data_IF_385075300769
#
_entry.id   IF_385075300769
#
_cell.length_a   1.000
_cell.length_b   1.000
_cell.length_c   1.000
_cell.angle_alpha   90.00
_cell.angle_beta   90.00
_cell.angle_gamma   90.00
#
_symmetry.space_group_name_H-M   'P 1'
#
loop_
_entity.id
_entity.type
_entity.pdbx_description
1 polymer ?
#
# COMPACT_ATOMS: atom_id res chain seq x y z
N UNK A 1 15.87 -26.03 -2.50
CA UNK A 1 16.21 -27.13 -1.20
C UNK A 1 17.95 -27.06 -1.22
N UNK A 2 18.24 -26.22 0.21
CA UNK A 2 19.88 -26.39 -0.21
C UNK A 2 20.61 -27.36 0.82
N UNK A 3 21.67 -27.56 0.75
CA UNK A 3 22.49 -28.59 1.54
C UNK A 3 23.14 -27.32 1.73
N UNK A 4 23.63 -27.88 3.34
CA UNK A 4 24.70 -27.32 4.46
C UNK A 4 26.08 -28.43 4.45
N UNK A 5 26.93 -27.73 4.07
CA UNK A 5 27.97 -28.48 3.87
C UNK A 5 28.99 -27.98 5.03
N UNK A 6 29.66 -28.62 5.90
CA UNK A 6 30.52 -27.72 6.92
C UNK A 6 31.73 -28.33 6.77
N UNK A 7 33.02 -27.70 6.50
CA UNK A 7 34.29 -27.81 6.27
C UNK A 7 35.05 -27.16 7.28
N UNK A 8 36.62 -27.98 7.82
CA UNK A 8 37.23 -27.37 8.76
C UNK A 8 38.52 -28.05 8.25
N UNK A 9 39.72 -26.96 8.27
CA UNK A 9 40.85 -26.87 7.48
C UNK A 9 41.17 -27.88 6.25
N UNK A 10 39.72 -27.59 5.39
CA UNK A 10 39.21 -27.83 4.03
C UNK A 10 38.88 -28.95 3.78
N UNK A 11 38.82 -30.13 4.95
CA UNK A 11 38.16 -31.31 5.51
C UNK A 11 36.38 -31.32 5.67
N UNK A 12 35.37 -32.05 5.07
CA UNK A 12 34.70 -31.74 4.89
C UNK A 12 34.20 -33.02 6.53
N UNK A 13 33.72 -32.46 7.60
CA UNK A 13 32.99 -32.18 8.87
C UNK A 13 31.83 -33.32 9.10
N UNK A 14 30.72 -32.23 8.22
CA UNK A 14 29.64 -32.38 7.98
C UNK A 14 28.95 -32.35 7.10
N UNK A 15 27.86 -33.14 6.05
CA UNK A 15 27.44 -33.28 5.13
C UNK A 15 25.64 -33.65 5.30
N UNK A 16 25.12 -33.73 4.47
CA UNK A 16 23.67 -34.25 4.61
C UNK A 16 22.50 -33.74 5.20
N UNK A 17 23.29 -32.98 5.49
CA UNK A 17 21.89 -31.80 5.93
C UNK A 17 21.13 -30.70 5.04
N UNK A 18 20.01 -30.76 5.10
CA UNK A 18 19.19 -30.13 4.14
C UNK A 18 18.25 -28.90 4.79
N UNK A 19 18.57 -27.93 4.41
CA UNK A 19 17.30 -26.66 4.45
C UNK A 19 16.27 -26.22 3.44
N UNK A 20 15.19 -25.80 3.99
CA UNK A 20 14.56 -25.02 2.63
C UNK A 20 14.41 -23.26 2.77
N UNK A 21 14.80 -22.80 2.06
CA UNK A 21 14.96 -21.09 2.25
C UNK A 21 13.21 -20.47 1.55
N UNK A 22 12.62 -20.34 2.62
CA UNK A 22 10.84 -19.36 2.67
C UNK A 22 11.52 -18.01 1.46
N UNK A 23 10.46 -17.99 0.95
CA UNK A 23 10.68 -16.64 0.19
C UNK A 23 11.14 -15.49 1.19
N UNK A 24 10.79 -14.23 1.38
CA UNK A 24 11.08 -13.26 1.75
C UNK A 24 9.42 -13.32 2.58
N UNK A 25 9.65 -13.09 3.91
CA UNK A 25 8.16 -12.55 4.27
C UNK A 25 7.67 -11.30 3.58
N UNK A 26 6.68 -11.28 3.18
CA UNK A 26 5.78 -10.24 2.35
C UNK A 26 4.92 -9.86 3.65
N UNK A 27 4.34 -8.71 3.93
CA UNK A 27 3.73 -8.36 5.05
C UNK A 27 2.76 -7.78 4.27
N UNK A 28 1.55 -8.80 3.98
CA UNK A 28 0.14 -8.57 3.31
C UNK A 28 -0.52 -7.23 4.34
N UNK A 29 -0.31 -6.01 3.24
CA UNK A 29 -0.99 -4.96 4.16
C UNK A 29 -2.24 -5.45 4.55
N UNK A 30 -2.94 -4.64 6.01
CA UNK A 30 -4.22 -5.17 6.39
C UNK A 30 -5.33 -4.74 5.00
N UNK A 31 -6.53 -5.08 4.51
CA UNK A 31 -7.09 -5.14 3.66
C UNK A 31 -7.31 -3.68 3.32
N UNK A 32 -6.70 -3.20 2.61
CA UNK A 32 -6.09 -1.37 2.57
C UNK A 32 -5.76 -1.65 0.64
N UNK A 33 -5.69 -0.14 0.39
CA UNK A 33 -5.70 -0.11 -1.05
C UNK A 33 -4.80 -0.98 -1.68
N UNK A 34 -4.78 -1.79 -3.03
CA UNK A 34 -4.13 -2.65 -3.62
C UNK A 34 -3.22 -1.86 -4.02
N UNK A 35 -1.65 -2.73 -4.27
CA UNK A 35 -0.56 -2.25 -5.09
C UNK A 35 -1.03 -1.50 -5.76
N UNK A 36 -0.39 -0.03 -6.51
CA UNK A 36 -0.42 0.16 -7.54
C UNK A 36 0.57 0.87 -8.24
N UNK A 37 0.96 0.69 -9.38
CA UNK A 37 1.87 1.10 -10.54
C UNK A 37 2.12 2.27 -10.81
N UNK A 38 3.28 3.04 -10.92
CA UNK A 38 2.93 4.24 -11.40
C UNK A 38 3.24 4.94 -12.51
N UNK A 39 2.36 6.05 -12.45
CA UNK A 39 1.54 6.43 -13.67
C UNK A 39 -0.21 5.83 -13.98
N UNK A 40 -0.18 4.77 -13.34
CA UNK A 40 -1.42 4.12 -12.96
C UNK A 40 -2.40 4.83 -12.56
N UNK A 41 -4.17 5.06 -13.39
CA UNK A 41 -4.85 6.06 -12.50
C UNK A 41 -5.09 4.92 -11.30
N UNK A 42 -5.33 5.24 -10.36
CA UNK A 42 -6.03 4.94 -8.96
C UNK A 42 -7.60 5.36 -8.74
N UNK A 43 -8.29 4.57 -8.40
CA UNK A 43 -9.43 4.81 -7.67
C UNK A 43 -9.70 4.10 -6.29
N UNK A 44 -9.86 5.11 -5.47
CA UNK A 44 -10.28 4.61 -4.28
C UNK A 44 -11.95 5.10 -3.83
N UNK A 45 -12.30 4.46 -3.24
CA UNK A 45 -13.95 4.19 -3.18
C UNK A 45 -13.95 4.64 -1.76
N UNK A 46 -14.52 5.77 -1.34
CA UNK A 46 -14.66 6.49 -0.50
C UNK A 46 -16.26 5.93 0.62
N UNK A 47 -16.75 5.72 1.32
CA UNK A 47 -18.00 4.86 1.79
C UNK A 47 -18.07 6.46 2.91
N UNK A 48 -19.00 7.81 2.71
CA UNK A 48 -19.23 8.56 3.35
C UNK A 48 -20.41 8.26 3.76
N UNK A 49 -20.93 6.93 4.62
CA UNK A 49 -21.96 6.78 4.99
C UNK A 49 -22.78 7.79 6.90
N UNK A 50 -23.18 9.00 6.57
CA UNK A 50 -23.02 9.27 7.31
C UNK A 50 -22.58 11.50 7.54
N UNK A 51 -21.66 11.57 6.05
CA UNK A 51 -21.61 13.06 6.00
C UNK A 51 -23.12 13.41 4.92
N UNK A 52 -23.85 14.66 5.62
CA UNK A 52 -24.86 15.19 5.42
C UNK A 52 -24.46 15.72 4.16
N UNK A 53 -23.35 16.70 3.70
CA UNK A 53 -22.82 17.00 2.84
C UNK A 53 -21.42 16.23 2.19
N UNK A 54 -21.35 16.07 0.75
CA UNK A 54 -20.50 15.61 0.21
C UNK A 54 -19.30 16.19 -0.20
N UNK A 55 -19.63 17.39 -0.75
CA UNK A 55 -18.60 18.65 -0.89
C UNK A 55 -17.77 18.96 0.52
N UNK A 56 -17.92 18.85 1.51
CA UNK A 56 -17.62 18.61 2.65
C UNK A 56 -16.43 17.81 2.79
N UNK A 57 -15.91 16.63 1.83
CA UNK A 57 -14.74 15.66 2.13
C UNK A 57 -13.95 16.18 1.44
N UNK A 58 -12.76 16.11 1.63
CA UNK A 58 -11.73 16.27 1.26
C UNK A 58 -10.73 15.12 1.34
N UNK A 59 -10.23 14.64 0.02
CA UNK A 59 -9.21 13.63 0.11
C UNK A 59 -7.93 14.06 -1.04
N UNK A 60 -6.97 13.85 0.35
CA UNK A 60 -5.89 14.11 0.18
C UNK A 60 -4.29 13.04 -0.25
N UNK A 61 -3.97 12.64 -1.37
CA UNK A 61 -2.66 11.44 -1.47
C UNK A 61 -1.60 12.76 -0.94
N UNK A 62 -0.60 11.73 -0.14
CA UNK A 62 0.66 12.31 0.56
C UNK A 62 1.52 11.15 -0.13
N UNK A 63 2.20 11.77 -0.97
CA UNK A 63 3.61 11.34 -1.81
C UNK A 63 4.73 10.85 -0.57
N UNK A 64 5.21 9.43 -1.24
CA UNK A 64 6.51 9.08 0.01
C UNK A 64 7.46 10.05 0.30
N UNK A 65 7.77 11.52 -0.74
CA UNK A 65 8.09 12.51 0.18
C UNK A 65 7.58 13.30 1.11
N UNK A 66 6.35 13.19 1.54
CA UNK A 66 5.48 14.11 2.05
C UNK A 66 4.75 15.01 1.42
N UNK A 67 4.77 15.01 -0.18
CA UNK A 67 4.26 16.33 -0.98
C UNK A 67 2.51 15.76 -1.46
N UNK A 68 1.22 16.69 -1.04
CA UNK A 68 0.41 16.47 -0.77
C UNK A 68 -0.22 16.94 -2.49
N UNK A 69 -1.17 16.01 -2.47
CA UNK A 69 -1.86 15.92 -3.93
C UNK A 69 -3.66 15.81 -3.39
N UNK A 70 -4.22 16.59 -3.68
CA UNK A 70 -5.98 17.05 -4.04
C UNK A 70 -6.71 15.85 -4.45
N UNK A 71 -6.97 15.29 -4.43
CA UNK A 71 -8.14 14.01 -5.17
C UNK A 71 -9.16 14.43 -4.94
N UNK A 72 -9.78 15.03 -5.66
CA UNK A 72 -11.46 15.45 -5.91
C UNK A 72 -12.48 14.35 -6.13
N UNK A 73 -13.30 14.12 -5.08
CA UNK A 73 -14.13 13.17 -5.33
C UNK A 73 -15.32 13.10 -6.05
N UNK A 74 -15.29 12.13 -6.76
CA UNK A 74 -16.18 12.15 -7.96
C UNK A 74 -17.30 11.18 -7.56
N UNK A 75 -18.28 11.05 -8.39
CA UNK A 75 -19.44 10.04 -7.51
C UNK A 75 -19.31 9.51 -9.18
N UNK A 76 -19.35 7.73 -9.17
CA UNK A 76 -19.64 7.10 -10.05
C UNK A 76 -20.73 5.78 -9.57
N UNK A 77 -22.00 5.98 -10.45
CA UNK A 77 -22.85 4.88 -10.19
C UNK A 77 -23.48 5.27 -8.54
N UNK A 78 -23.42 6.62 -8.14
CA UNK A 78 -24.05 7.11 -6.58
C UNK A 78 -22.76 6.13 -5.84
N UNK A 79 -21.38 5.82 -5.99
CA UNK A 79 -20.57 5.66 -4.89
C UNK A 79 -19.58 6.57 -4.92
N UNK A 80 -19.06 7.29 -4.11
CA UNK A 80 -18.04 8.50 -3.86
C UNK A 80 -17.04 7.65 -4.17
N UNK A 81 -15.98 8.45 -5.05
CA UNK A 81 -14.63 7.48 -5.46
C UNK A 81 -13.65 9.36 -5.77
N UNK A 82 -12.62 8.93 -5.08
CA UNK A 82 -11.57 9.56 -5.14
C UNK A 82 -10.32 9.06 -6.38
N UNK A 83 -9.66 9.91 -7.24
CA UNK A 83 -9.05 9.17 -8.37
C UNK A 83 -7.76 10.02 -8.06
N UNK A 84 -6.51 9.51 -7.89
CA UNK A 84 -5.29 10.29 -8.36
C UNK A 84 -4.29 9.09 -8.93
N UNK A 85 -2.97 10.05 -8.78
CA UNK A 85 -2.18 8.90 -10.07
C UNK A 85 -0.71 9.41 -9.54
N UNK A 86 -0.13 8.46 -9.03
CA UNK A 86 1.24 8.02 -8.43
C UNK A 86 2.26 8.58 -9.79
N UNK A 87 2.97 9.74 -9.15
CA UNK A 87 4.30 9.66 -10.21
C UNK A 87 5.57 9.74 -9.56
N UNK A 88 5.62 9.41 -7.93
CA UNK A 88 6.93 8.82 -7.47
C UNK A 88 6.74 7.07 -7.05
N UNK A 89 7.84 6.75 -6.91
CA UNK A 89 7.58 5.36 -5.97
C UNK A 89 7.77 5.32 -4.62
N UNK A 90 6.80 4.43 -3.66
CA UNK A 90 6.89 4.21 -2.66
C UNK A 90 5.79 4.13 -2.13
N UNK A 91 5.18 4.46 -0.72
CA UNK A 91 4.00 4.21 0.22
C UNK A 91 3.52 5.36 0.23
N UNK A 92 2.09 5.54 -0.81
CA UNK A 92 1.44 6.70 -0.68
C UNK A 92 0.09 6.57 0.56
N UNK A 93 0.14 7.57 0.89
CA UNK A 93 -0.67 7.57 2.27
C UNK A 93 -2.19 8.73 1.65
N UNK A 94 -3.21 7.93 2.22
CA UNK A 94 -4.83 8.72 1.62
C UNK A 94 -5.21 9.14 2.87
N UNK A 95 -5.28 10.46 3.04
CA UNK A 95 -5.83 11.34 4.18
C UNK A 95 -7.41 11.59 3.71
N UNK A 96 -8.30 11.25 4.65
CA UNK A 96 -10.06 11.61 4.13
C UNK A 96 -10.27 12.27 5.25
N UNK A 97 -10.70 13.61 4.93
CA UNK A 97 -10.93 14.57 6.01
C UNK A 97 -12.47 15.11 5.89
N UNK A 98 -13.55 15.58 6.50
CA UNK A 98 -14.74 16.10 6.70
C UNK A 98 -14.91 17.29 7.77
N UNK A 99 -14.96 18.23 7.36
CA UNK A 99 -15.01 19.41 7.72
C UNK A 99 -13.99 19.28 8.44
N UNK A 100 -12.66 19.36 8.46
CA UNK A 100 -11.21 19.35 9.16
C UNK A 100 -11.14 18.15 10.42
N UNK A 101 -11.98 16.67 10.09
CA UNK A 101 -12.16 15.94 10.93
C UNK A 101 -12.11 14.70 10.41
N UNK A 102 -10.56 14.17 10.67
CA UNK A 102 -10.20 12.64 9.87
C UNK A 102 -11.31 11.73 9.78
N UNK A 103 -11.22 11.43 8.85
CA UNK A 103 -12.89 10.10 8.72
C UNK A 103 -11.33 8.83 8.29
N UNK A 104 -12.40 7.67 8.84
CA UNK A 104 -11.22 6.06 8.34
C UNK A 104 -12.70 5.40 7.66
#
# INVERSE_FOLDING_TARGET
>A
MHELVVKYEGEEVLAGHYFRVLPPLVEVAPPGMAPCALGSLVQVLVNATGAPKREDILVTAYSPTGRPLDCPLTTIDGTNSATFKPDEPGEWRIEITYQGKQIQ
#
